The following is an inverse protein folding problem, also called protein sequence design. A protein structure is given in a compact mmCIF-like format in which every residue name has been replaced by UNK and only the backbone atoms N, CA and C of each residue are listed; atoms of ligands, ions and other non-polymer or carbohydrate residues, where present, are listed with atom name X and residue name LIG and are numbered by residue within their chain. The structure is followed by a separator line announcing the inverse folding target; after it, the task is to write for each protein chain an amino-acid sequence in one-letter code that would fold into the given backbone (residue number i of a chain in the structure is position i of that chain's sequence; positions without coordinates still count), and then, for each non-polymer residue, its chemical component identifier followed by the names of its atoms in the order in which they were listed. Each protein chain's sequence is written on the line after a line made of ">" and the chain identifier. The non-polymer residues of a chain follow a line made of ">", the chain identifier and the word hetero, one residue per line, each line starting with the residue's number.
data_IF_253076939490
#
_entry.id   IF_253076939490
#
_cell.length_a   1.000
_cell.length_b   1.000
_cell.length_c   1.000
_cell.angle_alpha   90.00
_cell.angle_beta   90.00
_cell.angle_gamma   90.00
#
_symmetry.space_group_name_H-M   'P 1'
#
loop_
_entity.id
_entity.type
_entity.pdbx_description
1 polymer ?
#
# COMPACT_ATOMS: atom_id res chain seq x y z
N UNK A 1 -46.93 9.39 46.82
CA UNK A 1 -47.88 9.03 45.97
C UNK A 1 -47.98 10.19 44.87
N UNK A 2 -47.05 10.28 43.88
CA UNK A 2 -47.41 11.01 42.75
C UNK A 2 -48.08 10.60 41.28
N UNK A 3 -48.97 11.50 41.35
CA UNK A 3 -50.04 10.60 39.99
C UNK A 3 -49.41 11.41 38.62
N UNK A 4 -49.15 10.37 37.89
CA UNK A 4 -49.34 10.81 36.25
C UNK A 4 -50.49 11.10 35.49
N UNK A 5 -50.54 12.46 35.09
CA UNK A 5 -52.21 12.40 34.51
C UNK A 5 -52.21 12.28 32.94
N UNK A 6 -52.69 10.84 32.46
CA UNK A 6 -53.09 11.02 31.22
C UNK A 6 -54.42 11.14 30.56
N UNK A 7 -54.07 11.61 29.32
CA UNK A 7 -55.67 11.30 28.61
C UNK A 7 -56.11 10.46 28.34
N UNK A 8 -57.27 10.30 27.92
CA UNK A 8 -58.28 9.25 27.19
C UNK A 8 -57.28 8.61 26.12
N UNK A 9 -56.63 9.55 25.33
CA UNK A 9 -56.44 9.32 24.26
C UNK A 9 -54.31 8.60 24.68
N UNK A 10 -54.05 8.74 25.87
CA UNK A 10 -52.59 8.08 25.90
C UNK A 10 -51.92 9.00 26.29
N UNK A 11 -52.33 10.47 25.54
CA UNK A 11 -51.11 11.28 25.82
C UNK A 11 -50.95 11.85 27.22
N UNK A 12 -49.46 12.25 27.94
CA UNK A 12 -49.32 12.79 29.21
C UNK A 12 -49.35 14.13 28.90
N UNK A 13 -50.01 14.46 29.86
CA UNK A 13 -50.93 16.11 30.55
C UNK A 13 -49.94 17.16 31.63
N UNK A 14 -49.13 16.71 31.97
CA UNK A 14 -48.89 17.51 33.21
C UNK A 14 -47.24 16.73 33.94
N UNK A 15 -46.37 17.46 34.00
CA UNK A 15 -45.01 16.91 34.97
C UNK A 15 -44.82 17.42 35.66
N UNK A 16 -44.83 17.01 36.99
CA UNK A 16 -44.84 17.26 38.83
C UNK A 16 -43.26 17.66 38.92
N UNK A 17 -42.44 17.53 38.05
CA UNK A 17 -40.72 16.95 38.71
C UNK A 17 -39.92 18.48 37.63
N UNK A 18 -39.66 18.68 38.85
CA UNK A 18 -38.21 19.79 38.48
C UNK A 18 -37.36 19.53 37.49
N UNK A 19 -37.29 20.88 36.61
CA UNK A 19 -36.16 20.79 35.66
C UNK A 19 -35.88 19.88 34.61
N UNK A 20 -37.28 19.34 34.32
CA UNK A 20 -37.75 18.35 33.12
C UNK A 20 -38.49 19.16 31.92
N UNK A 21 -38.09 18.63 30.65
CA UNK A 21 -38.64 19.04 29.67
C UNK A 21 -39.55 17.87 29.32
N UNK A 22 -40.47 17.44 28.44
CA UNK A 22 -40.90 16.22 27.45
C UNK A 22 -41.81 17.29 26.25
N UNK A 23 -40.83 15.88 25.28
CA UNK A 23 -41.13 16.32 23.72
C UNK A 23 -41.73 14.67 23.09
N UNK A 24 -42.59 14.54 22.56
CA UNK A 24 -43.37 13.62 21.73
C UNK A 24 -42.77 12.98 21.03
N UNK A 25 -41.38 13.77 20.21
CA UNK A 25 -40.92 13.44 19.04
C UNK A 25 -39.40 13.05 19.06
N UNK A 26 -39.06 13.13 20.99
CA UNK A 26 -37.88 12.47 21.16
C UNK A 26 -37.56 11.27 22.14
N UNK A 27 -36.57 10.75 21.73
CA UNK A 27 -36.17 9.28 22.59
C UNK A 27 -34.86 9.48 23.51
N UNK A 28 -34.63 9.30 25.22
CA UNK A 28 -36.30 9.18 26.06
C UNK A 28 -37.36 10.54 25.75
N UNK A 29 -38.41 10.42 25.76
CA UNK A 29 -39.91 11.20 25.91
C UNK A 29 -39.43 12.79 26.62
N UNK A 30 -39.12 12.51 28.09
CA UNK A 30 -38.29 13.43 28.60
C UNK A 30 -37.32 13.54 28.69
N UNK A 31 -36.70 14.69 29.02
CA UNK A 31 -35.10 15.02 29.82
C UNK A 31 -35.01 16.34 30.44
N UNK A 32 -33.99 16.31 31.04
CA UNK A 32 -33.65 17.34 31.72
C UNK A 32 -33.09 18.44 31.26
N UNK A 33 -33.35 19.59 31.59
CA UNK A 33 -32.60 21.17 30.72
C UNK A 33 -31.51 21.05 30.54
N UNK A 34 -30.66 21.89 30.20
CA UNK A 34 -29.14 21.97 29.46
C UNK A 34 -28.73 22.55 30.85
N UNK A 35 -27.75 22.24 31.42
CA UNK A 35 -26.98 22.40 32.45
C UNK A 35 -27.73 21.96 34.20
N UNK A 36 -28.42 20.61 33.99
CA UNK A 36 -29.44 19.86 34.71
C UNK A 36 -29.46 18.21 34.43
N UNK A 37 -28.68 17.73 35.52
CA UNK A 37 -28.47 16.04 35.98
C UNK A 37 -29.96 15.68 36.55
N UNK A 38 -30.62 14.31 35.77
CA UNK A 38 -31.28 13.48 36.71
C UNK A 38 -30.51 13.33 37.93
N UNK A 39 -31.45 13.59 39.56
CA UNK A 39 -31.45 13.42 40.55
C UNK A 39 -30.99 11.62 41.27
N UNK A 40 -31.19 11.06 40.56
CA UNK A 40 -30.79 9.82 40.11
C UNK A 40 -30.53 8.55 39.46
N UNK A 41 -29.29 8.74 39.35
CA UNK A 41 -28.96 8.29 38.03
C UNK A 41 -29.12 6.93 37.10
N UNK A 42 -29.93 5.92 37.62
CA UNK A 42 -30.11 4.68 37.28
C UNK A 42 -31.59 4.63 36.94
N UNK A 43 -32.24 5.44 37.80
CA UNK A 43 -34.06 5.28 37.81
C UNK A 43 -34.64 5.46 36.21
N UNK A 44 -33.59 6.26 35.22
CA UNK A 44 -34.14 7.23 34.26
C UNK A 44 -33.89 6.34 33.29
N UNK A 45 -33.25 5.37 33.38
CA UNK A 45 -32.60 4.22 32.10
C UNK A 45 -34.12 2.79 32.26
N UNK A 46 -34.87 3.09 33.28
CA UNK A 46 -36.13 2.42 33.59
C UNK A 46 -37.10 3.53 33.36
N UNK A 47 -37.19 4.08 32.80
CA UNK A 47 -38.44 5.25 32.44
C UNK A 47 -39.03 6.04 33.72
N UNK A 48 -38.45 5.99 35.32
CA UNK A 48 -38.80 6.58 36.09
C UNK A 48 -38.45 7.86 36.23
N UNK A 49 -39.17 8.85 35.72
CA UNK A 49 -38.67 10.58 36.14
C UNK A 49 -38.49 10.93 36.90
N UNK A 50 -39.05 9.93 38.50
CA UNK A 50 -39.89 10.72 39.41
C UNK A 50 -38.94 11.68 40.77
N UNK A 51 -37.59 11.35 40.25
CA UNK A 51 -36.82 12.24 41.18
C UNK A 51 -36.02 13.53 40.53
N UNK A 52 -36.29 14.20 39.26
CA UNK A 52 -36.34 15.00 38.76
C UNK A 52 -35.00 15.50 38.41
N UNK A 53 -34.85 16.50 38.19
CA UNK A 53 -33.42 17.49 37.78
C UNK A 53 -33.18 18.10 38.46
N UNK A 54 -31.57 18.41 38.68
CA UNK A 54 -30.84 18.87 39.48
C UNK A 54 -29.78 20.00 38.71
N UNK A 55 -29.17 20.63 39.14
CA UNK A 55 -28.51 21.26 38.56
C UNK A 55 -27.27 21.15 38.60
N UNK A 56 -26.38 20.96 37.20
CA UNK A 56 -25.09 20.47 37.01
C UNK A 56 -24.11 21.72 38.50
N UNK A 57 -24.87 22.87 37.46
CA UNK A 57 -23.14 23.76 38.14
C UNK A 57 -23.97 24.69 38.97
N UNK A 58 -23.44 24.82 39.83
CA UNK A 58 -23.87 26.58 41.14
C UNK A 58 -23.68 27.61 40.34
N UNK A 59 -24.73 28.49 40.51
CA UNK A 59 -24.87 29.92 40.33
C UNK A 59 -23.57 30.58 40.81
N UNK A 60 -23.49 31.70 40.03
CA UNK A 60 -22.30 32.42 40.28
C UNK A 60 -22.75 33.97 41.28
N UNK A 61 -24.47 33.95 40.89
CA UNK A 61 -24.67 35.83 41.11
C UNK A 61 -24.18 37.00 41.62
N UNK A 62 -23.40 37.19 40.65
CA UNK A 62 -22.90 38.90 40.31
C UNK A 62 -21.33 38.32 41.35
N UNK A 63 -20.69 37.31 42.05
CA UNK A 63 -19.75 37.69 42.69
C UNK A 63 -18.39 37.47 41.52
N UNK A 64 -18.25 38.50 40.86
CA UNK A 64 -17.36 38.45 39.89
C UNK A 64 -15.86 38.60 40.87
N UNK A 65 -15.94 38.55 41.97
CA UNK A 65 -14.62 37.95 42.53
C UNK A 65 -13.28 37.31 42.67
N UNK A 66 -14.02 36.26 41.72
CA UNK A 66 -12.64 35.54 41.27
C UNK A 66 -12.60 35.78 39.87
N UNK A 67 -11.51 36.34 39.12
CA UNK A 67 -10.59 36.87 37.93
C UNK A 67 -10.49 36.01 37.07
N UNK A 68 -11.36 34.71 36.97
CA UNK A 68 -11.49 34.03 35.83
C UNK A 68 -12.60 33.39 35.31
N UNK A 69 -13.61 33.16 36.52
CA UNK A 69 -15.29 33.28 36.22
C UNK A 69 -16.31 34.35 35.61
N UNK A 70 -16.88 33.51 34.35
CA UNK A 70 -18.08 34.38 33.71
C UNK A 70 -19.12 34.42 34.52
N UNK A 71 -20.19 35.43 34.48
CA UNK A 71 -21.20 36.16 34.73
C UNK A 71 -22.41 35.06 34.03
N UNK A 72 -23.25 34.28 35.14
CA UNK A 72 -24.29 33.65 34.57
C UNK A 72 -24.97 34.11 33.56
N UNK A 73 -25.32 33.55 32.86
CA UNK A 73 -26.12 34.07 31.30
C UNK A 73 -27.48 32.90 31.23
N UNK A 74 -28.37 33.63 29.85
CA UNK A 74 -29.34 32.71 30.04
C UNK A 74 -29.27 31.78 28.36
N UNK A 75 -30.09 30.82 28.34
CA UNK A 75 -30.55 29.73 27.73
C UNK A 75 -31.92 29.96 26.97
N UNK A 76 -32.11 30.60 25.99
CA UNK A 76 -33.61 30.55 25.45
C UNK A 76 -33.94 29.14 24.81
N UNK A 77 -35.25 28.56 24.78
CA UNK A 77 -35.84 28.02 25.18
C UNK A 77 -37.54 28.18 24.32
N UNK A 78 -37.40 28.26 23.00
CA UNK A 78 -39.03 28.52 22.34
C UNK A 78 -39.53 27.56 21.98
N UNK A 79 -40.97 28.12 22.00
CA UNK A 79 -42.13 27.48 21.70
C UNK A 79 -42.36 26.56 22.79
N UNK A 80 -42.48 27.26 23.94
CA UNK A 80 -42.36 25.87 25.62
C UNK A 80 -43.98 26.50 25.67
N UNK A 81 -44.58 25.61 26.51
CA UNK A 81 -45.83 25.77 27.47
C UNK A 81 -44.56 26.64 29.07
N UNK A 82 -44.62 27.67 29.66
CA UNK A 82 -44.37 28.24 30.74
C UNK A 82 -45.12 27.89 31.84
N UNK A 83 -44.68 27.86 33.12
CA UNK A 83 -44.52 26.97 34.31
C UNK A 83 -46.11 28.50 34.93
N UNK A 84 -46.52 27.80 35.82
CA UNK A 84 -47.49 28.29 36.20
C UNK A 84 -47.15 29.71 37.60
N UNK A 85 -47.69 30.48 38.20
CA UNK A 85 -47.43 31.05 39.04
C UNK A 85 -45.84 31.96 38.86
N UNK A 86 -45.89 32.68 37.60
CA UNK A 86 -45.22 33.56 37.72
C UNK A 86 -45.02 35.08 38.49
N UNK A 87 -43.81 35.76 38.99
CA UNK A 87 -43.83 36.73 39.43
C UNK A 87 -43.92 37.74 38.45
N UNK A 88 -45.00 38.72 37.92
CA UNK A 88 -45.21 39.79 37.15
C UNK A 88 -44.10 40.97 37.67
N UNK A 89 -43.34 41.03 36.80
CA UNK A 89 -42.15 42.27 37.45
C UNK A 89 -42.97 43.75 36.07
N UNK A 90 -42.54 44.90 36.33
CA UNK A 90 -42.87 45.91 35.83
C UNK A 90 -41.35 46.46 35.04
N UNK A 91 -41.83 45.92 33.88
CA UNK A 91 -40.65 46.07 32.99
C UNK A 91 -40.99 46.68 31.45
N UNK A 92 -39.94 47.65 30.55
CA UNK A 92 -39.96 47.87 29.22
C UNK A 92 -39.61 47.38 28.37
N UNK A 93 -38.76 46.38 28.64
CA UNK A 93 -38.01 45.35 27.85
C UNK A 93 -37.56 44.15 28.15
N UNK A 94 -37.27 43.52 27.56
CA UNK A 94 -36.31 41.79 27.88
C UNK A 94 -35.39 42.17 28.40
N UNK A 95 -34.25 43.17 28.42
CA UNK A 95 -33.09 43.13 28.70
C UNK A 95 -33.48 43.63 30.04
N UNK A 96 -34.30 44.85 30.64
CA UNK A 96 -34.36 45.00 32.02
C UNK A 96 -34.94 43.78 32.96
N UNK A 97 -35.94 42.79 31.87
CA UNK A 97 -36.36 41.53 32.66
C UNK A 97 -35.28 40.20 32.93
N UNK A 98 -34.48 40.84 31.68
CA UNK A 98 -33.15 39.69 32.36
C UNK A 98 -32.41 40.42 33.47
N UNK A 99 -31.87 41.62 33.25
CA UNK A 99 -31.26 42.37 34.53
C UNK A 99 -31.80 42.07 35.82
N UNK A 100 -33.53 42.23 35.80
CA UNK A 100 -34.33 41.99 36.96
C UNK A 100 -33.53 40.69 37.52
N UNK A 101 -33.44 39.47 36.62
CA UNK A 101 -33.73 38.29 37.03
C UNK A 101 -32.11 38.31 37.26
N UNK A 102 -31.50 38.57 36.63
CA UNK A 102 -29.64 38.84 37.03
C UNK A 102 -29.33 39.17 39.05
N UNK A 103 -30.47 40.23 39.06
CA UNK A 103 -29.86 41.01 40.37
C UNK A 103 -30.78 39.91 41.43
N UNK A 104 -31.63 38.89 41.27
CA UNK A 104 -31.86 38.17 41.97
C UNK A 104 -31.50 36.83 41.93
N UNK A 105 -30.26 36.22 42.95
CA UNK A 105 -29.49 35.02 42.98
C UNK A 105 -30.73 34.17 42.76
N UNK A 106 -32.08 33.80 43.25
CA UNK A 106 -33.13 32.88 43.48
C UNK A 106 -33.89 33.01 42.29
N UNK A 107 -33.36 33.89 40.97
CA UNK A 107 -34.05 33.85 39.69
C UNK A 107 -33.62 32.88 38.74
N UNK A 108 -34.53 31.67 38.44
CA UNK A 108 -34.50 30.54 37.93
C UNK A 108 -34.15 31.04 36.18
N UNK A 109 -35.48 31.59 35.97
CA UNK A 109 -35.77 31.86 34.56
C UNK A 109 -36.79 33.20 34.47
N UNK A 110 -36.95 33.98 33.29
CA UNK A 110 -37.87 34.90 32.63
C UNK A 110 -38.54 34.71 31.57
N UNK A 111 -39.30 35.14 31.44
CA UNK A 111 -40.35 35.46 29.65
C UNK A 111 -40.81 36.47 29.80
N UNK A 112 -40.59 37.10 28.75
CA UNK A 112 -41.16 38.46 28.10
C UNK A 112 -41.70 38.37 26.53
N UNK A 113 -42.91 38.25 27.03
CA UNK A 113 -43.98 38.68 26.06
C UNK A 113 -44.64 40.58 25.83
N UNK A 114 -45.85 40.07 25.41
CA UNK A 114 -46.29 41.73 24.93
C UNK A 114 -47.42 41.54 26.50
N UNK A 115 -47.19 40.60 27.74
CA UNK A 115 -47.82 41.07 28.63
C UNK A 115 -46.84 41.35 29.65
N UNK A 116 -45.87 41.48 29.32
CA UNK A 116 -44.75 41.98 30.37
C UNK A 116 -43.32 41.09 30.61
N UNK A 117 -43.03 41.10 32.16
CA UNK A 117 -42.03 40.14 32.09
C UNK A 117 -42.87 39.37 33.68
N UNK A 118 -42.43 38.17 33.27
CA UNK A 118 -42.53 36.82 33.76
C UNK A 118 -41.31 36.25 34.74
N UNK A 119 -41.02 36.48 36.00
CA UNK A 119 -39.86 35.92 36.66
C UNK A 119 -40.33 34.46 37.48
N UNK A 120 -39.74 33.68 37.21
CA UNK A 120 -39.70 32.50 38.40
C UNK A 120 -38.48 32.08 39.14
N UNK A 121 -38.93 32.15 40.58
CA UNK A 121 -37.76 32.53 42.04
C UNK A 121 -37.48 30.57 42.26
N UNK A 122 -37.89 29.84 41.51
CA UNK A 122 -38.27 28.44 42.20
C UNK A 122 -38.12 27.58 41.31
N UNK A 123 -37.86 26.24 41.36
CA UNK A 123 -38.31 24.65 40.74
C UNK A 123 -39.11 25.29 39.57
N UNK A 124 -38.96 24.69 38.59
CA UNK A 124 -39.75 25.13 37.06
C UNK A 124 -40.40 23.81 36.88
N UNK A 125 -41.64 23.70 37.03
CA UNK A 125 -42.67 22.49 37.05
C UNK A 125 -43.64 22.33 35.66
N UNK A 126 -43.77 21.43 35.36
CA UNK A 126 -45.04 21.38 34.10
C UNK A 126 -44.55 22.22 32.85
N UNK A 127 -43.01 22.34 32.76
CA UNK A 127 -42.70 22.39 31.10
C UNK A 127 -42.90 21.56 30.10
N UNK A 128 -42.92 22.16 29.33
CA UNK A 128 -43.41 21.09 27.68
C UNK A 128 -43.15 21.49 26.68
N UNK A 129 -42.28 20.83 25.65
CA UNK A 129 -41.65 21.44 24.35
C UNK A 129 -43.23 21.46 23.43
N UNK A 130 -43.52 22.65 23.03
CA UNK A 130 -45.06 22.49 22.27
C UNK A 130 -44.36 21.60 20.89
N UNK A 131 -45.46 21.31 19.96
CA UNK A 131 -45.19 20.97 18.27
C UNK A 131 -45.32 22.37 17.37
N UNK A 132 -44.64 22.62 16.51
CA UNK A 132 -43.82 23.67 15.80
C UNK A 132 -45.22 24.59 15.08
N UNK A 133 -46.69 23.88 15.17
CA UNK A 133 -47.76 24.63 14.63
C UNK A 133 -48.65 25.04 15.44
N UNK A 134 -48.14 25.11 17.37
CA UNK A 134 -49.21 25.61 18.11
C UNK A 134 -48.62 27.61 18.55
N UNK A 135 -49.50 28.10 17.87
CA UNK A 135 -49.57 29.28 18.58
C UNK A 135 -49.30 30.06 19.58
N UNK A 136 -49.26 29.13 20.37
CA UNK A 136 -49.59 29.27 21.89
C UNK A 136 -47.96 29.22 22.48
N UNK A 137 -47.37 28.48 21.88
CA UNK A 137 -45.73 28.66 22.86
C UNK A 137 -45.22 30.27 22.75
N UNK A 138 -44.42 30.17 24.15
CA UNK A 138 -43.77 31.74 24.43
C UNK A 138 -41.88 31.09 24.64
N UNK A 139 -41.02 32.03 24.80
CA UNK A 139 -40.16 31.90 24.88
C UNK A 139 -39.76 31.99 25.93
N UNK A 140 -38.60 30.62 26.61
CA UNK A 140 -38.27 30.88 27.98
C UNK A 140 -36.73 31.36 28.30
N UNK A 141 -36.71 31.92 29.16
CA UNK A 141 -35.15 32.39 29.14
C UNK A 141 -34.72 31.09 30.46
N UNK A 142 -34.01 30.76 30.66
CA UNK A 142 -33.31 29.70 31.67
C UNK A 142 -31.98 30.20 32.19
N UNK A 143 -31.74 30.51 32.81
CA UNK A 143 -30.19 30.65 34.21
C UNK A 143 -29.59 29.78 33.76
N UNK A 144 -28.44 29.97 33.57
CA UNK A 144 -27.15 28.80 33.72
C UNK A 144 -26.12 29.49 33.93
N UNK A 145 -25.01 29.00 34.52
CA UNK A 145 -23.61 29.38 35.07
C UNK A 145 -22.27 29.31 33.68
N UNK A 146 -21.53 30.30 33.51
CA UNK A 146 -21.03 31.03 32.45
C UNK A 146 -20.23 29.76 32.01
N UNK A 147 -19.76 28.72 32.31
CA UNK A 147 -19.30 27.32 32.12
C UNK A 147 -20.26 26.74 31.46
N UNK A 148 -20.65 26.62 31.44
CA UNK A 148 -22.17 25.90 30.39
C UNK A 148 -22.15 25.51 29.40
N UNK A 149 -21.27 27.07 28.86
CA UNK A 149 -21.75 27.82 27.27
C UNK A 149 -19.87 27.71 27.16
N UNK A 150 -19.15 27.11 27.84
CA UNK A 150 -17.36 27.08 27.46
C UNK A 150 -17.02 25.55 26.49
N UNK A 151 -18.06 25.15 26.51
CA UNK A 151 -17.32 23.84 25.72
C UNK A 151 -17.68 23.67 24.15
N UNK A 152 -17.13 23.74 23.43
CA UNK A 152 -16.56 23.69 22.02
C UNK A 152 -15.36 24.07 21.13
N UNK A 153 -14.00 23.79 21.65
CA UNK A 153 -12.82 23.59 21.40
C UNK A 153 -12.36 22.61 20.73
N UNK A 154 -12.89 21.67 21.21
CA UNK A 154 -12.06 20.35 21.19
C UNK A 154 -12.46 19.90 19.26
N UNK A 155 -13.86 20.11 19.09
CA UNK A 155 -14.33 19.73 17.83
C UNK A 155 -13.46 19.74 16.79
N UNK A 156 -13.17 21.42 16.60
CA UNK A 156 -12.24 21.66 15.24
C UNK A 156 -10.89 21.12 15.59
N UNK A 157 -10.32 20.59 16.66
CA UNK A 157 -9.01 20.01 16.87
C UNK A 157 -9.40 18.50 16.09
N UNK A 158 -9.81 17.86 16.88
CA UNK A 158 -10.44 16.46 16.09
C UNK A 158 -10.54 16.22 14.89
N UNK A 159 -11.58 17.28 14.06
CA UNK A 159 -11.63 17.53 12.58
C UNK A 159 -10.51 17.67 11.71
N UNK A 160 -9.51 18.84 12.35
CA UNK A 160 -8.30 19.27 11.91
C UNK A 160 -6.85 17.85 12.27
N UNK A 161 -6.95 17.43 12.76
CA UNK A 161 -6.12 16.05 13.17
C UNK A 161 -6.34 14.58 12.20
N UNK A 162 -7.55 14.16 12.37
CA UNK A 162 -8.60 13.72 11.21
C UNK A 162 -7.86 13.89 9.75
N UNK A 163 -8.20 15.00 9.45
CA UNK A 163 -8.18 15.42 8.20
C UNK A 163 -6.67 15.37 7.42
N UNK A 164 -5.27 15.56 8.41
CA UNK A 164 -4.53 15.81 7.98
C UNK A 164 -3.18 14.22 8.11
N UNK A 165 -4.29 13.20 8.73
CA UNK A 165 -3.89 11.99 8.58
C UNK A 165 -4.39 11.54 7.51
N UNK A 166 -5.57 11.36 6.74
CA UNK A 166 -6.06 11.06 6.08
C UNK A 166 -5.25 11.68 4.62
N UNK A 167 -5.31 13.05 4.38
CA UNK A 167 -4.01 13.54 3.69
C UNK A 167 -3.16 12.65 3.71
N UNK A 168 -1.81 12.71 4.82
CA UNK A 168 -0.66 12.43 4.86
C UNK A 168 -0.71 10.81 4.03
N UNK A 169 -1.89 9.80 4.84
CA UNK A 169 -1.65 8.18 4.15
C UNK A 169 -2.14 8.67 3.10
N UNK A 170 -2.79 9.12 2.49
CA UNK A 170 -3.59 9.24 1.39
C UNK A 170 -2.24 9.84 0.01
N UNK A 171 -1.65 10.52 0.40
CA UNK A 171 -0.26 10.76 -0.18
C UNK A 171 0.66 9.37 -0.20
N UNK A 172 0.69 9.25 0.79
CA UNK A 172 1.57 8.28 1.21
C UNK A 172 1.01 6.68 0.20
N UNK A 173 -0.09 6.52 0.19
CA UNK A 173 -0.43 5.74 -0.73
C UNK A 173 -0.29 5.75 -2.77
N UNK A 174 -0.57 7.45 -2.50
CA UNK A 174 -0.04 8.14 -3.95
C UNK A 174 1.27 7.74 -4.06
N UNK A 175 2.16 8.00 -3.61
CA UNK A 175 3.63 7.89 -3.55
C UNK A 175 4.11 6.62 -3.77
N UNK A 176 3.10 5.33 -3.16
CA UNK A 176 3.15 4.43 -3.02
C UNK A 176 3.02 3.58 -4.64
N UNK A 177 1.91 3.89 -4.63
CA UNK A 177 1.12 3.53 -6.12
C UNK A 177 2.15 4.09 -7.06
N UNK A 178 2.62 5.51 -7.36
CA UNK A 178 3.17 5.77 -8.21
C UNK A 178 4.75 5.72 -8.37
N UNK A 179 5.20 5.13 -7.08
CA UNK A 179 6.69 4.22 -6.77
C UNK A 179 6.46 2.86 -7.62
N UNK A 180 5.23 2.07 -7.39
CA UNK A 180 5.11 0.87 -7.98
C UNK A 180 4.49 1.11 -9.08
N UNK A 181 4.34 2.12 -9.85
CA UNK A 181 4.12 2.54 -11.54
C UNK A 181 5.12 2.81 -12.14
N UNK A 182 6.48 3.52 -11.25
CA UNK A 182 7.40 3.78 -12.08
C UNK A 182 8.16 2.34 -11.78
N UNK A 183 8.38 1.27 -11.20
CA UNK A 183 8.82 0.47 -10.93
C UNK A 183 8.08 -1.06 -11.83
N UNK A 184 7.04 -0.82 -11.74
CA UNK A 184 6.07 -1.64 -12.71
C UNK A 184 6.05 -1.88 -14.32
N UNK A 185 5.75 -0.12 -14.60
CA UNK A 185 5.75 0.03 -16.08
C UNK A 185 7.48 -0.41 -16.88
N UNK A 186 8.41 -0.70 -16.37
CA UNK A 186 9.47 -1.97 -16.97
C UNK A 186 9.36 -2.62 -17.13
N UNK A 187 8.93 -3.36 -15.63
CA UNK A 187 8.21 -4.50 -15.50
C UNK A 187 6.97 -5.71 -16.23
N UNK A 188 6.42 -4.42 -16.26
CA UNK A 188 4.63 -5.03 -17.29
C UNK A 188 5.02 -5.26 -18.58
N UNK A 189 6.24 -4.82 -19.48
CA UNK A 189 6.44 -4.66 -20.77
C UNK A 189 7.77 -5.28 -20.85
N UNK A 190 8.76 -5.28 -19.59
CA UNK A 190 9.80 -6.37 -20.06
C UNK A 190 9.98 -7.56 -18.81
N UNK A 191 9.10 -8.20 -18.17
CA UNK A 191 9.59 -8.79 -16.71
C UNK A 191 10.44 -9.58 -16.49
N UNK A 192 11.35 -9.86 -17.77
CA UNK A 192 12.42 -10.83 -17.31
C UNK A 192 13.75 -10.01 -17.12
N UNK A 193 13.84 -8.55 -17.76
CA UNK A 193 15.30 -8.11 -18.13
C UNK A 193 15.10 -6.78 -17.28
N UNK A 194 13.94 -6.68 -16.39
CA UNK A 194 14.14 -4.89 -15.87
C UNK A 194 15.11 -5.17 -14.57
N UNK A 195 15.38 -6.28 -14.37
CA UNK A 195 16.25 -6.16 -12.89
C UNK A 195 17.71 -6.25 -13.24
N UNK A 196 17.96 -6.43 -14.50
CA UNK A 196 19.19 -6.50 -15.02
C UNK A 196 20.34 -5.30 -14.36
N UNK A 197 19.19 -4.01 -14.92
CA UNK A 197 19.80 -3.05 -14.22
C UNK A 197 20.07 -2.71 -12.20
N UNK A 198 19.56 -4.01 -11.92
CA UNK A 198 20.71 -3.97 -10.20
C UNK A 198 21.44 -5.07 -10.48
N UNK A 199 22.18 -5.65 -11.65
CA UNK A 199 23.07 -6.32 -10.99
C UNK A 199 24.50 -5.43 -11.70
N UNK A 200 24.92 -4.95 -10.76
CA UNK A 200 26.39 -4.58 -10.95
C UNK A 200 27.96 -5.94 -10.91
N UNK A 201 27.87 -6.23 -11.80
CA UNK A 201 29.17 -7.01 -11.74
C UNK A 201 29.52 -7.09 -13.58
N UNK A 202 31.09 -7.21 -13.01
CA UNK A 202 31.56 -6.90 -14.24
C UNK A 202 31.59 -8.22 -15.26
N UNK A 203 30.95 -9.14 -15.31
CA UNK A 203 30.57 -10.17 -16.10
C UNK A 203 29.62 -10.45 -17.03
N UNK A 204 28.27 -9.51 -16.59
CA UNK A 204 27.24 -9.85 -17.12
C UNK A 204 26.76 -8.39 -17.98
N UNK A 205 26.16 -8.32 -18.81
CA UNK A 205 25.68 -7.62 -19.16
C UNK A 205 24.77 -6.62 -19.13
N UNK A 206 25.00 -5.43 -18.63
CA UNK A 206 24.19 -4.55 -17.77
C UNK A 206 23.38 -3.52 -18.66
N UNK A 207 21.74 -3.63 -18.42
CA UNK A 207 21.11 -2.76 -18.55
C UNK A 207 21.14 -1.25 -18.51
N UNK A 208 21.59 -0.42 -19.51
CA UNK A 208 21.92 0.59 -18.81
C UNK A 208 20.23 1.35 -18.54
N UNK A 209 19.48 1.31 -19.62
CA UNK A 209 18.20 2.14 -19.43
C UNK A 209 17.09 1.71 -20.62
N UNK A 210 15.92 2.28 -20.77
CA UNK A 210 15.36 1.52 -21.92
C UNK A 210 14.17 2.72 -22.47
N UNK A 211 13.89 2.23 -23.54
CA UNK A 211 12.76 3.58 -24.21
C UNK A 211 11.29 2.54 -25.00
N UNK A 212 10.16 3.80 -24.16
CA UNK A 212 8.88 3.26 -24.72
C UNK A 212 8.05 4.63 -25.08
N UNK A 213 8.07 4.12 -26.63
CA UNK A 213 7.60 5.45 -27.04
C UNK A 213 6.56 4.82 -28.66
N UNK A 214 5.20 5.00 -28.43
CA UNK A 214 3.96 4.33 -29.47
C UNK A 214 4.47 3.04 -29.56
N UNK A 215 5.06 2.26 -30.68
CA UNK A 215 4.98 0.90 -31.14
C UNK A 215 6.19 0.92 -30.84
N UNK A 216 7.05 1.69 -30.59
CA UNK A 216 8.90 1.29 -30.09
C UNK A 216 9.46 0.74 -28.57
N UNK A 217 9.89 -0.36 -28.46
CA UNK A 217 10.47 -0.97 -27.84
C UNK A 217 11.85 -1.01 -27.81
N UNK A 218 12.49 -0.18 -26.83
CA UNK A 218 14.12 -0.42 -27.36
C UNK A 218 14.77 -0.59 -25.58
N UNK A 219 15.87 -1.22 -25.59
CA UNK A 219 16.71 -1.27 -24.68
C UNK A 219 18.19 -0.49 -24.95
N UNK A 220 18.71 -0.16 -23.91
CA UNK A 220 20.09 0.86 -24.15
C UNK A 220 21.26 -0.25 -23.05
N UNK A 221 22.29 -0.50 -23.97
CA UNK A 221 23.52 -1.24 -23.22
C UNK A 221 24.95 -0.65 -23.27
N UNK A 222 26.00 -1.19 -23.18
CA UNK A 222 27.05 -1.04 -23.46
C UNK A 222 27.68 -1.34 -24.78
N UNK A 223 28.21 -0.69 -26.00
CA UNK A 223 28.45 -1.45 -26.71
C UNK A 223 29.57 -2.26 -26.80
N UNK A 224 29.51 -3.68 -26.95
CA UNK A 224 30.57 -4.82 -27.41
C UNK A 224 31.04 -4.56 -28.47
N UNK A 225 32.33 -4.24 -28.56
CA UNK A 225 33.23 -3.77 -30.12
C UNK A 225 33.84 -5.00 -30.06
N UNK A 226 33.71 -6.57 -29.50
CA UNK A 226 34.49 -7.95 -30.41
C UNK A 226 32.89 -8.16 -30.83
N UNK A 227 31.84 -8.04 -30.08
CA UNK A 227 30.53 -8.34 -30.72
C UNK A 227 30.22 -9.95 -29.97
N UNK A 228 29.95 -10.73 -30.64
CA UNK A 228 29.15 -12.52 -29.88
C UNK A 228 30.06 -13.46 -30.30
N UNK A 229 30.42 -14.35 -28.93
CA UNK A 229 31.84 -14.77 -29.39
C UNK A 229 31.48 -15.98 -30.75
N UNK A 230 29.89 -16.49 -31.56
CA UNK A 230 29.46 -17.07 -32.55
C UNK A 230 30.18 -16.26 -33.85
N UNK A 231 30.58 -15.22 -33.99
CA UNK A 231 31.16 -14.43 -34.63
C UNK A 231 32.48 -14.88 -34.76
N UNK A 232 33.20 -14.89 -34.24
CA UNK A 232 34.63 -15.14 -33.61
C UNK A 232 34.56 -17.05 -34.04
N UNK A 233 34.00 -17.64 -33.96
CA UNK A 233 33.85 -19.48 -34.37
C UNK A 233 33.47 -19.70 -35.24
N UNK A 234 32.56 -19.07 -36.41
CA UNK A 234 31.50 -19.70 -37.08
C UNK A 234 32.09 -18.60 -38.50
N UNK A 235 31.97 -17.52 -38.08
CA UNK A 235 31.73 -16.15 -39.23
C UNK A 235 33.43 -15.86 -39.92
N UNK A 236 34.31 -16.70 -40.35
CA UNK A 236 35.68 -16.81 -40.49
C UNK A 236 36.22 -15.99 -41.66
N UNK A 237 35.56 -14.53 -42.11
CA UNK A 237 36.20 -13.75 -43.08
C UNK A 237 36.44 -12.39 -42.78
N UNK A 238 35.59 -11.73 -41.01
CA UNK A 238 36.51 -10.26 -41.00
C UNK A 238 37.20 -10.60 -39.52
N UNK A 239 37.06 -11.64 -38.95
CA UNK A 239 36.67 -11.65 -37.49
C UNK A 239 38.67 -12.48 -36.98
N UNK A 240 39.24 -12.12 -35.88
CA UNK A 240 40.40 -12.15 -35.22
C UNK A 240 39.84 -13.55 -34.62
N UNK A 241 40.80 -14.55 -35.07
CA UNK A 241 40.91 -15.95 -34.85
C UNK A 241 41.20 -15.85 -33.21
N UNK A 242 40.33 -16.10 -32.22
CA UNK A 242 40.61 -16.55 -30.68
C UNK A 242 41.40 -17.51 -30.17
N UNK A 243 43.02 -17.52 -30.23
CA UNK A 243 43.88 -17.87 -29.51
C UNK A 243 43.11 -18.53 -28.44
N UNK A 244 44.31 -19.75 -27.92
CA UNK A 244 43.87 -20.37 -26.65
C UNK A 244 43.20 -20.08 -25.39
N UNK A 245 44.18 -19.13 -24.99
CA UNK A 245 44.27 -18.30 -23.87
C UNK A 245 43.29 -17.67 -23.68
N UNK A 246 42.71 -16.84 -24.95
CA UNK A 246 41.10 -15.79 -24.72
C UNK A 246 40.62 -16.89 -24.98
N UNK A 247 40.11 -18.04 -25.14
CA UNK A 247 38.96 -18.91 -25.47
C UNK A 247 39.19 -19.83 -24.00
N UNK A 248 39.91 -19.72 -23.17
CA UNK A 248 40.01 -20.41 -22.01
C UNK A 248 39.42 -19.66 -20.86
N UNK A 249 39.91 -17.59 -21.34
CA UNK A 249 39.50 -17.30 -20.34
C UNK A 249 37.93 -16.20 -20.65
N UNK A 250 37.81 -16.94 -22.01
CA UNK A 250 35.77 -16.70 -22.30
C UNK A 250 35.25 -17.74 -21.47
N UNK A 251 35.81 -19.05 -21.81
CA UNK A 251 34.84 -20.02 -20.82
C UNK A 251 35.23 -19.66 -19.38
N UNK A 252 35.81 -19.26 -18.59
CA UNK A 252 36.33 -19.33 -17.28
C UNK A 252 35.29 -18.09 -17.03
N UNK A 253 35.36 -16.72 -17.33
CA UNK A 253 34.74 -15.72 -17.12
C UNK A 253 33.10 -16.18 -17.71
N UNK A 254 32.45 -16.73 -18.54
CA UNK A 254 31.63 -17.28 -18.87
C UNK A 254 31.21 -18.20 -17.05
N UNK A 255 31.91 -18.90 -17.02
CA UNK A 255 31.26 -19.87 -16.02
C UNK A 255 30.97 -19.02 -14.53
N UNK A 256 31.94 -17.98 -14.30
CA UNK A 256 31.71 -17.11 -13.60
C UNK A 256 30.71 -16.36 -13.47
N UNK A 257 29.87 -15.70 -14.75
CA UNK A 257 28.92 -15.37 -15.01
C UNK A 257 28.02 -16.26 -14.51
N UNK A 258 27.88 -17.18 -15.03
CA UNK A 258 26.91 -18.27 -14.37
C UNK A 258 26.48 -18.67 -13.24
N UNK A 259 27.46 -19.17 -12.17
CA UNK A 259 27.53 -19.34 -10.96
C UNK A 259 27.10 -17.86 -9.98
N UNK A 260 27.71 -16.45 -10.87
CA UNK A 260 26.66 -15.47 -9.73
C UNK A 260 25.49 -15.02 -10.41
N UNK A 261 24.48 -15.55 -11.10
CA UNK A 261 23.52 -15.78 -11.41
C UNK A 261 22.87 -16.98 -10.36
N UNK A 262 23.33 -18.25 -10.74
CA UNK A 262 22.76 -19.14 -9.54
C UNK A 262 22.95 -18.91 -7.93
N UNK A 263 24.26 -18.63 -7.46
CA UNK A 263 24.65 -18.47 -6.09
C UNK A 263 24.98 -17.06 -6.00
N UNK A 264 25.16 -15.97 -6.62
CA UNK A 264 25.44 -14.86 -6.02
C UNK A 264 24.18 -13.72 -6.11
N UNK A 265 23.25 -14.22 -6.57
CA UNK A 265 21.66 -13.01 -6.72
C UNK A 265 21.03 -13.57 -5.72
N UNK A 266 20.49 -12.84 -4.98
CA UNK A 266 19.36 -12.93 -3.82
C UNK A 266 17.98 -13.98 -4.46
N UNK A 267 17.55 -14.25 -5.27
CA UNK A 267 16.91 -14.88 -6.16
C UNK A 267 17.87 -15.66 -7.28
N UNK A 268 17.53 -17.14 -7.58
CA UNK A 268 18.49 -17.70 -8.39
C UNK A 268 17.87 -17.25 -9.74
N UNK A 269 18.95 -16.75 -10.74
CA UNK A 269 18.21 -16.47 -11.91
C UNK A 269 18.69 -17.56 -13.22
N UNK A 270 17.82 -17.86 -13.57
CA UNK A 270 17.64 -19.01 -14.79
C UNK A 270 17.43 -18.41 -16.04
N UNK A 271 18.55 -18.18 -16.82
CA UNK A 271 19.07 -17.73 -17.92
C UNK A 271 18.33 -17.73 -19.33
N UNK A 272 18.34 -19.94 -19.49
CA UNK A 272 17.49 -20.06 -20.49
C UNK A 272 17.86 -20.61 -21.83
N UNK A 273 19.31 -19.52 -22.24
CA UNK A 273 19.40 -19.40 -23.19
C UNK A 273 20.88 -19.40 -23.23
N UNK A 274 22.03 -20.03 -22.66
CA UNK A 274 23.54 -20.08 -22.65
C UNK A 274 23.95 -20.63 -23.86
N UNK A 275 24.59 -20.08 -24.88
CA UNK A 275 25.27 -20.21 -26.09
C UNK A 275 26.15 -19.74 -26.67
N UNK A 276 27.18 -19.24 -27.89
CA UNK A 276 27.86 -18.61 -27.95
C UNK A 276 27.47 -17.55 -28.82
N UNK A 277 26.20 -17.10 -29.54
CA UNK A 277 25.65 -15.43 -29.64
C UNK A 277 25.17 -14.64 -28.53
N UNK A 278 25.21 -15.56 -27.26
CA UNK A 278 24.75 -14.66 -25.78
C UNK A 278 25.47 -14.25 -25.74
N UNK A 279 27.18 -14.75 -25.58
CA UNK A 279 28.21 -14.52 -25.43
C UNK A 279 29.04 -13.37 -26.01
N UNK A 280 28.61 -12.36 -25.40
CA UNK A 280 29.48 -10.92 -25.79
C UNK A 280 30.89 -10.60 -25.45
N UNK A 281 31.41 -10.04 -26.43
CA UNK A 281 33.13 -9.61 -26.06
C UNK A 281 33.60 -8.42 -26.02
N UNK A 282 34.07 -7.65 -24.66
CA UNK A 282 34.19 -6.07 -24.82
C UNK A 282 35.34 -6.21 -25.46
N UNK A 283 36.25 -4.88 -25.34
CA UNK A 283 37.88 -4.44 -26.35
C UNK A 283 39.03 -5.46 -25.73
N UNK A 284 38.90 -5.91 -24.72
CA UNK A 284 39.89 -6.86 -23.90
C UNK A 284 39.68 -8.20 -24.26
N UNK A 285 38.64 -8.86 -25.14
CA UNK A 285 37.48 -10.09 -25.17
C UNK A 285 37.62 -10.36 -23.70
N UNK A 286 36.71 -9.88 -23.01
CA UNK A 286 36.46 -10.28 -21.42
C UNK A 286 34.60 -10.63 -22.29
N UNK A 287 34.25 -12.13 -21.22
CA UNK A 287 33.24 -12.26 -21.88
C UNK A 287 32.08 -11.61 -21.26
N UNK A 288 30.66 -11.22 -21.35
CA UNK A 288 29.85 -11.07 -20.67
C UNK A 288 28.57 -11.93 -21.20
N UNK A 289 27.76 -12.66 -20.08
CA UNK A 289 26.81 -12.87 -20.65
C UNK A 289 25.20 -11.93 -21.00
N UNK A 290 24.64 -11.96 -21.59
CA UNK A 290 23.52 -11.36 -22.44
C UNK A 290 22.59 -11.66 -23.21
N UNK A 291 21.52 -11.05 -23.84
CA UNK A 291 20.02 -11.67 -23.83
C UNK A 291 19.39 -12.66 -22.62
N UNK A 292 19.25 -11.39 -21.60
CA UNK A 292 18.11 -12.27 -20.85
C UNK A 292 16.17 -12.48 -21.09
N UNK A 293 16.46 -12.27 -22.26
CA UNK A 293 14.97 -11.85 -22.86
C UNK A 293 14.03 -13.58 -22.20
N UNK A 294 14.55 -14.16 -22.32
CA UNK A 294 13.94 -15.85 -21.92
C UNK A 294 14.02 -15.79 -20.28
N UNK A 295 15.25 -14.97 -19.46
CA UNK A 295 15.50 -15.04 -18.43
C UNK A 295 14.36 -15.57 -17.27
N UNK A 296 14.32 -15.88 -15.83
CA UNK A 296 13.69 -15.92 -14.76
C UNK A 296 14.00 -16.14 -13.22
N UNK A 297 13.37 -15.34 -12.46
CA UNK A 297 14.07 -15.39 -11.26
C UNK A 297 13.28 -16.73 -10.61
N UNK A 298 14.15 -18.06 -10.12
CA UNK A 298 13.92 -18.85 -9.23
C UNK A 298 13.29 -18.41 -7.58
N UNK A 299 12.07 -18.26 -6.85
CA UNK A 299 12.23 -17.89 -5.76
C UNK A 299 10.61 -17.61 -5.36
N UNK A 300 9.81 -17.26 -6.53
CA UNK A 300 8.33 -16.62 -6.05
C UNK A 300 7.06 -17.45 -6.74
N UNK A 301 7.39 -17.73 -7.92
CA UNK A 301 6.58 -18.74 -8.27
C UNK A 301 6.91 -20.27 -8.95
N UNK A 302 7.15 -21.18 -8.08
CA UNK A 302 7.31 -22.10 -8.64
C UNK A 302 6.44 -23.36 -9.64
N UNK A 303 5.38 -22.45 -10.03
CA UNK A 303 4.44 -23.34 -10.21
C UNK A 303 4.28 -22.70 -12.24
N UNK A 304 4.67 -21.65 -12.55
CA UNK A 304 4.03 -21.35 -14.04
C UNK A 304 5.25 -21.26 -15.37
N UNK A 305 6.28 -22.18 -14.58
CA UNK A 305 7.75 -22.20 -15.57
C UNK A 305 7.28 -24.07 -16.57
N UNK A 306 6.74 -24.45 -16.01
CA UNK A 306 6.68 -26.12 -16.79
C UNK A 306 6.31 -25.59 -18.46
N UNK A 307 5.77 -24.73 -18.76
CA UNK A 307 4.40 -24.53 -19.83
C UNK A 307 4.90 -24.33 -21.19
N UNK A 308 5.85 -23.58 -21.19
CA UNK A 308 6.47 -22.74 -22.70
C UNK A 308 7.81 -23.71 -22.93
N UNK A 309 8.42 -24.60 -24.08
CA UNK A 309 9.54 -24.73 -24.73
C UNK A 309 10.36 -23.43 -25.38
N UNK A 310 11.30 -23.50 -24.69
CA UNK A 310 12.10 -22.13 -24.66
C UNK A 310 13.22 -22.96 -25.16
N UNK A 311 14.34 -21.65 -25.69
CA UNK A 311 15.70 -22.03 -25.97
C UNK A 311 16.06 -22.62 -27.11
N UNK A 312 17.66 -22.51 -27.33
CA UNK A 312 18.06 -22.85 -28.10
C UNK A 312 18.80 -24.39 -29.06
N UNK A 313 17.93 -25.02 -30.25
CA UNK A 313 18.34 -26.34 -30.38
C UNK A 313 19.78 -26.34 -30.44
N UNK A 314 20.33 -27.60 -30.10
CA UNK A 314 21.76 -27.72 -29.37
C UNK A 314 22.60 -27.46 -28.21
N UNK A 315 21.40 -26.68 -27.54
CA UNK A 315 21.95 -25.82 -26.39
C UNK A 315 21.15 -27.15 -24.95
N UNK A 316 19.99 -27.04 -25.78
CA UNK A 316 18.93 -27.37 -24.74
C UNK A 316 19.43 -29.13 -24.01
N UNK A 317 19.48 -28.81 -22.69
CA UNK A 317 19.55 -30.15 -21.81
C UNK A 317 18.30 -31.37 -21.93
N UNK A 318 18.54 -32.44 -21.76
CA UNK A 318 17.48 -33.65 -22.38
C UNK A 318 16.29 -33.47 -20.99
N UNK A 319 16.85 -32.92 -20.38
CA UNK A 319 15.37 -32.81 -18.88
C UNK A 319 14.49 -32.11 -19.77
N UNK A 320 14.51 -31.18 -20.10
CA UNK A 320 13.92 -29.79 -20.87
C UNK A 320 13.33 -30.11 -22.08
N UNK A 321 14.22 -31.16 -23.08
CA UNK A 321 13.49 -31.77 -24.16
C UNK A 321 11.73 -32.29 -23.30
N UNK A 322 11.81 -33.27 -22.35
CA UNK A 322 10.94 -34.45 -22.12
C UNK A 322 9.78 -33.11 -20.85
N UNK A 323 10.63 -31.91 -20.46
CA UNK A 323 9.51 -31.11 -20.08
C UNK A 323 9.70 -31.31 -18.85
N UNK A 324 10.69 -31.67 -17.63
CA UNK A 324 10.36 -31.94 -16.39
C UNK A 324 10.84 -30.81 -15.84
N UNK A 325 11.00 -30.93 -14.50
CA UNK A 325 11.32 -29.33 -14.22
C UNK A 325 12.51 -29.00 -14.17
N UNK A 326 12.77 -27.72 -14.80
CA UNK A 326 14.34 -26.73 -15.05
C UNK A 326 14.65 -27.12 -13.65
N UNK A 327 16.01 -27.03 -13.35
CA UNK A 327 17.42 -26.49 -12.61
C UNK A 327 18.52 -25.55 -13.31
N UNK A 328 18.90 -25.76 -12.41
CA UNK A 328 20.25 -24.75 -12.84
C UNK A 328 21.18 -25.97 -13.26
N UNK A 329 20.57 -26.87 -13.43
CA UNK A 329 21.89 -27.99 -14.31
C UNK A 329 21.50 -27.83 -15.76
N UNK A 330 20.47 -27.44 -15.66
CA UNK A 330 20.21 -27.07 -17.36
C UNK A 330 21.03 -26.17 -18.06
N UNK A 331 21.32 -25.40 -17.23
CA UNK A 331 22.82 -24.11 -17.51
C UNK A 331 24.02 -24.64 -18.12
N UNK A 332 24.67 -25.94 -17.23
CA UNK A 332 25.39 -26.66 -17.00
C UNK A 332 25.47 -26.88 -18.00
N UNK A 333 24.60 -27.94 -18.72
CA UNK A 333 24.36 -28.41 -19.82
C UNK A 333 24.82 -27.65 -20.91
N UNK A 334 23.52 -26.81 -20.79
CA UNK A 334 23.53 -25.61 -22.42
C UNK A 334 25.44 -24.95 -22.53
N UNK A 335 26.28 -24.58 -21.02
CA UNK A 335 27.68 -24.36 -20.78
C UNK A 335 28.38 -25.38 -21.89
N UNK A 336 28.11 -26.71 -21.00
CA UNK A 336 28.86 -27.68 -21.59
C UNK A 336 28.88 -27.69 -23.25
N UNK A 337 27.62 -27.74 -23.72
CA UNK A 337 27.50 -27.42 -25.10
C UNK A 337 28.31 -26.26 -25.82
N UNK A 338 28.22 -25.47 -25.42
CA UNK A 338 29.21 -24.11 -25.54
C UNK A 338 30.44 -24.48 -25.76
N UNK A 339 31.11 -25.42 -24.87
CA UNK A 339 32.57 -25.33 -24.20
C UNK A 339 32.94 -26.31 -25.64
N UNK A 340 31.79 -27.94 -26.36
CA UNK A 340 31.85 -28.20 -27.42
C UNK A 340 32.15 -27.57 -28.38
N UNK A 341 31.32 -26.11 -28.83
CA UNK A 341 31.62 -25.42 -30.32
C UNK A 341 32.92 -24.55 -29.71
N UNK A 342 33.07 -24.45 -28.05
CA UNK A 342 34.58 -23.51 -28.29
C UNK A 342 35.47 -24.09 -28.40
N UNK A 343 35.88 -24.96 -28.19
CA UNK A 343 37.08 -26.03 -28.70
C UNK A 343 37.06 -26.72 -29.97
N UNK A 344 36.11 -26.76 -30.59
CA UNK A 344 36.17 -27.47 -32.08
C UNK A 344 35.77 -26.39 -32.61
N UNK A 345 35.01 -25.41 -32.71
CA UNK A 345 35.20 -24.37 -33.98
C UNK A 345 33.70 -25.12 -34.59
N UNK A 346 33.29 -25.87 -34.15
CA UNK A 346 32.38 -26.51 -35.16
C UNK A 346 30.84 -26.32 -33.82
N UNK A 347 29.86 -26.46 -35.11
CA UNK A 347 28.45 -26.04 -34.34
C UNK A 347 28.17 -27.65 -33.88
N UNK A 348 27.26 -27.49 -33.02
CA UNK A 348 27.01 -29.03 -32.05
C UNK A 348 25.83 -29.35 -32.85
N UNK A 349 24.75 -29.00 -33.78
CA UNK A 349 24.23 -29.20 -34.45
C UNK A 349 24.67 -28.61 -36.27
N UNK A 350 24.34 -29.83 -36.68
CA UNK A 350 24.61 -28.93 -38.69
C UNK A 350 23.45 -29.96 -39.16
N UNK A 351 22.81 -28.78 -39.73
CA UNK A 351 21.88 -29.43 -40.76
C UNK A 351 22.63 -29.65 -42.40
N UNK A 352 23.01 -31.03 -42.54
CA UNK A 352 23.35 -31.10 -43.37
C UNK A 352 22.10 -31.30 -44.81
N UNK A 353 21.94 -31.61 -45.77
CA UNK A 353 20.50 -31.80 -46.85
C UNK A 353 20.37 -33.38 -46.49
N UNK A 354 21.38 -33.71 -45.84
CA UNK A 354 21.03 -36.13 -46.01
C UNK A 354 20.23 -36.06 -44.80
N UNK A 355 19.41 -35.23 -44.38
CA UNK A 355 18.61 -35.43 -43.45
C UNK A 355 18.95 -36.33 -41.95
N UNK A 356 20.09 -36.81 -42.11
CA UNK A 356 20.65 -36.86 -40.82
C UNK A 356 21.11 -36.19 -39.85
N UNK A 357 20.98 -35.66 -38.74
CA UNK A 357 21.20 -34.10 -37.57
C UNK A 357 22.42 -34.86 -37.46
N UNK A 358 23.89 -34.64 -37.64
CA UNK A 358 24.75 -35.23 -37.37
C UNK A 358 25.38 -34.14 -35.26
N UNK A 359 25.26 -34.95 -34.21
CA UNK A 359 25.32 -33.70 -33.36
C UNK A 359 26.72 -34.35 -32.31
N UNK A 360 27.28 -33.58 -32.95
CA UNK A 360 28.48 -33.21 -32.34
C UNK A 360 29.27 -33.80 -30.96
N UNK A 361 28.18 -33.32 -29.96
CA UNK A 361 28.63 -33.45 -28.72
C UNK A 361 28.27 -35.24 -28.33
N UNK A 362 27.77 -35.90 -28.93
CA UNK A 362 27.91 -37.34 -28.83
C UNK A 362 28.30 -37.90 -29.38
N UNK A 363 29.33 -37.28 -30.22
CA UNK A 363 30.30 -37.90 -31.13
C UNK A 363 31.59 -37.67 -30.00
N UNK A 364 31.78 -35.94 -29.63
CA UNK A 364 32.85 -36.24 -28.47
C UNK A 364 33.06 -36.33 -27.41
N UNK A 365 31.76 -36.94 -26.81
CA UNK A 365 31.47 -37.95 -25.73
C UNK A 365 32.18 -39.45 -25.62
N UNK A 366 31.83 -40.24 -26.96
CA UNK A 366 32.17 -41.19 -27.09
C UNK A 366 33.65 -41.57 -27.59
N UNK A 367 34.22 -40.26 -28.07
CA UNK A 367 35.71 -40.26 -28.05
C UNK A 367 36.43 -40.36 -26.51
N UNK A 368 35.55 -39.38 -25.65
CA UNK A 368 36.25 -39.39 -24.31
C UNK A 368 35.98 -40.10 -23.51
N UNK A 369 34.78 -40.87 -23.74
CA UNK A 369 35.03 -42.26 -22.91
C UNK A 369 35.65 -43.19 -23.21
N UNK A 370 35.44 -43.90 -24.30
CA UNK A 370 36.17 -44.72 -25.13
C UNK A 370 38.02 -44.50 -24.83
N UNK A 371 38.39 -43.25 -24.43
CA UNK A 371 39.72 -43.01 -24.44
C UNK A 371 40.29 -42.99 -25.91
N UNK A 372 39.48 -42.09 -26.73
CA UNK A 372 40.11 -41.81 -28.15
C UNK A 372 41.04 -40.70 -27.90
N UNK A 373 41.45 -40.23 -29.49
CA UNK A 373 42.29 -39.41 -29.73
C UNK A 373 41.56 -38.11 -29.69
N UNK A 374 41.74 -36.94 -28.94
CA UNK A 374 40.84 -35.81 -27.92
C UNK A 374 41.76 -34.43 -28.66
N UNK A 375 42.94 -35.10 -29.82
CA UNK A 375 42.63 -34.06 -31.02
C UNK A 375 41.98 -33.72 -32.03
N UNK A 376 41.20 -34.68 -32.63
CA UNK A 376 40.38 -34.95 -33.39
C UNK A 376 39.10 -34.13 -32.99
N UNK A 377 38.85 -33.94 -31.84
CA UNK A 377 37.70 -33.02 -31.64
C UNK A 377 38.21 -31.64 -31.65
N UNK A 378 39.23 -30.93 -31.64
CA UNK A 378 39.70 -29.99 -31.51
C UNK A 378 39.33 -29.09 -33.23
N UNK A 379 39.63 -27.60 -32.79
CA UNK A 379 39.62 -26.81 -34.05
C UNK A 379 40.69 -26.67 -34.29
N UNK A 380 40.72 -26.84 -35.49
CA UNK A 380 41.72 -27.21 -36.73
C UNK A 380 43.44 -25.59 -36.36
N UNK A 381 43.00 -24.39 -36.35
CA UNK A 381 43.42 -23.61 -35.32
C UNK A 381 43.68 -23.72 -34.23
N UNK A 382 43.40 -24.76 -33.13
CA UNK A 382 43.72 -24.89 -31.72
C UNK A 382 45.03 -26.06 -31.93
N UNK A 383 44.57 -26.70 -32.95
CA UNK A 383 45.48 -28.16 -32.85
C UNK A 383 47.24 -28.26 -32.11
N UNK A 384 47.60 -27.18 -32.72
CA UNK A 384 49.21 -26.97 -32.81
C UNK A 384 49.54 -26.23 -31.10
N UNK A 385 48.48 -25.86 -30.60
CA UNK A 385 48.98 -25.11 -29.28
C UNK A 385 48.11 -25.45 -28.03
N UNK A 386 47.40 -26.13 -28.09
CA UNK A 386 46.80 -27.58 -26.98
C UNK A 386 47.34 -28.84 -26.53
N UNK A 387 47.79 -28.62 -25.42
CA UNK A 387 48.11 -30.16 -24.51
C UNK A 387 46.87 -31.44 -24.72
N UNK A 388 47.31 -32.26 -24.74
CA UNK A 388 46.35 -33.49 -24.77
C UNK A 388 45.52 -34.07 -23.19
N UNK A 389 46.43 -33.35 -22.02
CA UNK A 389 45.59 -33.56 -21.17
C UNK A 389 44.44 -32.23 -20.89
N UNK A 390 44.87 -31.02 -21.45
CA UNK A 390 43.97 -29.63 -21.10
C UNK A 390 42.90 -29.72 -22.24
N UNK A 391 42.93 -30.49 -23.18
CA UNK A 391 41.73 -30.92 -23.88
C UNK A 391 41.04 -31.72 -23.34
N UNK A 392 41.19 -32.76 -23.21
CA UNK A 392 40.63 -33.95 -22.38
C UNK A 392 39.93 -33.50 -20.63
N UNK A 393 40.50 -32.55 -20.07
CA UNK A 393 39.87 -31.66 -19.10
C UNK A 393 38.84 -30.54 -19.57
N UNK A 394 38.98 -30.33 -20.54
CA UNK A 394 37.77 -29.60 -21.36
C UNK A 394 36.09 -30.40 -21.68
N UNK A 395 36.65 -31.22 -22.43
CA UNK A 395 35.81 -32.13 -22.85
C UNK A 395 35.11 -32.55 -21.84
N UNK A 396 35.98 -33.61 -20.88
CA UNK A 396 35.15 -33.68 -19.15
C UNK A 396 34.40 -32.88 -18.48
N UNK A 397 34.91 -31.56 -18.84
CA UNK A 397 33.82 -30.21 -17.88
C UNK A 397 32.51 -30.39 -18.95
N UNK A 398 32.60 -30.85 -20.54
CA UNK A 398 31.20 -30.41 -21.00
C UNK A 398 30.54 -31.42 -21.36
N UNK A 399 30.99 -32.95 -20.78
CA UNK A 399 30.24 -34.30 -21.00
C UNK A 399 29.35 -34.04 -19.47
#
# INVERSE_FOLDING_TARGET
>A
MSRVVMDVSGQLKQLTWPFGTCNQNTQPFCNCLIGFNPKLGNDWYLGDYSGGCVRRTKLQCGNASAANQGKDRFQEYSNMRLPEHPQFVASGSATECESSCLKNCSCTAYAYDRNGCSIWTMDLVNLQQLLGNDSSGSSLYLRLAASEFSRDNNMGIIIGVVGSVVVVLGLLYVMWKQQRRLIATPCVLWPNTCWLSFLGKDRIYVLHGFCFGGNKKLLVYDYMQNGSLDSHLFHGKESKVLDKKTRYQIALGTARGLAFLHEGCRDCIVHYDIKPQNILLDVEFCPKVADFGLAKLIGRELIRVLTTMRGTTGHLAPEWIVRVAITTKAHVYSYGMMLFELISGRRNCDQSEARIVKFFPIRAASVVIEGGDVHCLLDHMLEKRVDVEEAQRICKVAC
#
